data_IF_606333662325
#
_entry.id   IF_606333662325
#
_cell.length_a   1.000
_cell.length_b   1.000
_cell.length_c   1.000
_cell.angle_alpha   90.00
_cell.angle_beta   90.00
_cell.angle_gamma   90.00
#
_symmetry.space_group_name_H-M   'P 1'
#
loop_
_entity.id
_entity.type
_entity.pdbx_description
1 polymer ?
#
# COMPACT_ATOMS: atom_id res chain seq x y z
N UNK A 1 -14.69 -14.51 24.98
CA UNK A 1 -14.69 -14.11 23.39
C UNK A 1 -13.12 -13.74 23.07
N UNK A 2 -12.89 -14.19 21.03
CA UNK A 2 -11.74 -13.75 20.78
C UNK A 2 -11.22 -12.49 20.69
N UNK A 3 -10.19 -11.79 20.87
CA UNK A 3 -9.93 -10.45 21.09
C UNK A 3 -10.32 -9.95 19.52
N UNK A 4 -10.88 -8.76 18.93
CA UNK A 4 -11.03 -8.44 16.87
C UNK A 4 -9.70 -8.27 16.76
N UNK A 5 -9.96 -8.35 15.36
CA UNK A 5 -8.20 -8.27 14.58
C UNK A 5 -7.49 -7.04 15.55
N UNK A 6 -8.15 -5.75 15.45
CA UNK A 6 -7.77 -4.36 15.66
C UNK A 6 -7.24 -4.74 16.94
N UNK A 7 -7.78 -5.15 18.10
CA UNK A 7 -7.29 -5.89 19.54
C UNK A 7 -5.83 -6.59 19.74
N UNK A 8 -5.63 -7.39 18.06
CA UNK A 8 -4.57 -7.99 18.26
C UNK A 8 -3.42 -7.18 17.57
N UNK A 9 -3.86 -6.57 16.23
CA UNK A 9 -3.21 -6.23 16.29
C UNK A 9 -2.20 -4.65 16.80
N UNK A 10 -3.05 -4.36 17.18
CA UNK A 10 -2.61 -2.99 18.53
C UNK A 10 -1.51 -3.84 19.47
N UNK A 11 -2.00 -4.93 20.03
CA UNK A 11 -1.21 -5.73 21.13
C UNK A 11 0.41 -5.97 19.98
N UNK A 12 0.69 -6.70 18.95
CA UNK A 12 1.78 -6.66 18.52
C UNK A 12 2.27 -5.37 17.86
N UNK A 13 1.61 -4.77 17.79
CA UNK A 13 2.60 -2.91 17.33
C UNK A 13 2.95 -2.35 18.82
N UNK A 14 1.95 -2.88 20.09
CA UNK A 14 2.89 -2.14 21.16
C UNK A 14 4.24 -3.33 21.57
N UNK A 15 4.14 -4.19 21.25
CA UNK A 15 5.06 -5.82 21.60
C UNK A 15 6.32 -4.87 20.34
N UNK A 16 6.34 -4.56 19.04
CA UNK A 16 7.29 -3.98 18.14
C UNK A 16 7.81 -2.93 18.64
N UNK A 17 6.96 -1.97 19.51
CA UNK A 17 7.42 -0.79 20.12
C UNK A 17 8.25 -1.07 20.90
N UNK A 18 7.77 -1.67 21.55
CA UNK A 18 8.75 -1.99 23.35
C UNK A 18 10.12 -2.89 22.83
N UNK A 19 10.15 -3.65 21.79
CA UNK A 19 11.46 -4.33 21.14
C UNK A 19 12.56 -3.34 20.57
N UNK A 20 12.13 -1.96 20.28
CA UNK A 20 12.98 -1.38 19.17
C UNK A 20 13.51 -0.36 20.45
N UNK A 21 15.32 -0.42 20.57
CA UNK A 21 15.86 0.30 21.58
C UNK A 21 15.50 2.13 21.10
N UNK A 22 15.24 2.82 21.72
CA UNK A 22 15.43 4.13 21.95
C UNK A 22 16.23 5.21 21.12
N UNK A 23 17.79 4.37 21.20
CA UNK A 23 19.14 4.33 20.35
C UNK A 23 18.59 4.28 18.89
N UNK A 24 18.12 3.45 18.61
CA UNK A 24 17.83 3.05 17.25
C UNK A 24 16.76 3.87 16.61
N UNK A 25 16.10 4.69 17.20
CA UNK A 25 14.90 5.91 16.80
C UNK A 25 15.55 7.20 17.25
N UNK A 26 16.67 7.37 17.88
CA UNK A 26 17.60 8.73 17.83
C UNK A 26 17.51 9.83 17.36
N UNK A 27 17.49 10.00 15.79
CA UNK A 27 17.03 10.65 14.71
C UNK A 27 15.47 10.60 14.21
N UNK A 28 14.52 9.93 14.43
CA UNK A 28 13.49 10.18 14.08
C UNK A 28 12.94 11.02 15.11
N UNK A 29 11.94 11.77 14.09
CA UNK A 29 11.28 13.37 14.40
C UNK A 29 9.88 13.01 15.18
N UNK A 30 9.93 13.25 16.71
CA UNK A 30 9.23 13.13 17.28
C UNK A 30 7.93 13.13 16.94
N UNK A 31 7.35 14.56 16.44
CA UNK A 31 6.31 15.42 15.65
C UNK A 31 5.88 13.96 14.71
N UNK A 32 6.63 13.26 13.86
CA UNK A 32 6.37 12.49 12.76
C UNK A 32 5.78 10.74 13.84
N UNK A 33 5.73 11.07 14.99
CA UNK A 33 5.95 8.91 15.78
C UNK A 33 4.11 9.04 15.44
N UNK A 34 3.72 7.97 15.02
CA UNK A 34 2.02 7.36 15.04
C UNK A 34 1.87 8.47 13.56
N UNK A 35 2.14 8.89 12.73
CA UNK A 35 2.03 9.16 11.46
C UNK A 35 2.13 7.67 10.49
N UNK A 36 1.54 8.10 9.45
CA UNK A 36 1.47 6.85 8.43
C UNK A 36 2.91 6.77 7.58
N UNK A 37 3.99 7.81 7.51
CA UNK A 37 5.37 8.01 7.19
C UNK A 37 6.44 8.62 8.25
N UNK A 38 7.02 7.91 8.70
CA UNK A 38 7.68 8.28 9.71
C UNK A 38 9.58 9.75 9.12
N UNK A 39 9.84 10.20 9.86
CA UNK A 39 10.64 11.13 9.05
C UNK A 39 11.43 11.34 10.12
N UNK A 40 12.76 11.35 9.19
CA UNK A 40 14.48 11.51 10.22
C UNK A 40 15.23 12.55 10.02
N UNK A 41 16.03 12.79 10.79
CA UNK A 41 16.93 14.01 10.73
C UNK A 41 18.23 13.24 10.54
N UNK A 42 18.94 14.18 9.71
CA UNK A 42 20.04 14.29 9.21
C UNK A 42 21.03 15.42 9.24
N UNK A 43 21.52 15.82 10.20
CA UNK A 43 22.30 17.45 9.71
C UNK A 43 23.13 17.31 9.09
N UNK A 44 23.84 16.19 9.22
CA UNK A 44 25.15 16.36 8.35
C UNK A 44 25.27 16.18 6.81
N UNK A 45 24.39 15.29 6.32
CA UNK A 45 23.82 14.57 5.59
C UNK A 45 23.04 15.73 4.75
N UNK A 46 22.01 15.93 5.30
CA UNK A 46 20.60 16.26 5.16
C UNK A 46 20.06 17.98 5.51
N UNK A 47 21.02 18.51 6.07
CA UNK A 47 21.26 19.95 6.76
C UNK A 47 19.58 20.59 6.68
N UNK A 48 18.88 20.46 5.50
CA UNK A 48 17.53 21.71 5.22
C UNK A 48 16.45 20.76 5.14
N UNK A 49 16.34 19.58 5.04
CA UNK A 49 15.68 18.33 4.79
C UNK A 49 15.34 17.59 6.44
N UNK A 50 13.97 17.07 6.58
CA UNK A 50 13.87 15.56 6.95
C UNK A 50 13.89 14.71 5.78
N UNK A 51 14.08 13.17 6.29
CA UNK A 51 13.97 11.77 5.20
C UNK A 51 12.61 11.58 5.62
N UNK A 52 11.79 11.68 4.54
CA UNK A 52 10.70 10.64 4.93
C UNK A 52 10.33 9.18 4.40
N UNK A 53 9.93 8.41 5.20
CA UNK A 53 10.27 6.47 4.78
C UNK A 53 8.93 6.17 4.83
N UNK A 54 8.15 5.42 3.77
CA UNK A 54 7.11 4.44 4.46
C UNK A 54 7.22 2.84 3.74
N UNK A 55 6.62 2.16 4.87
CA UNK A 55 6.72 1.02 3.95
C UNK A 55 5.31 0.14 3.88
N UNK A 56 4.38 -0.52 2.93
CA UNK A 56 3.12 -1.12 2.89
C UNK A 56 3.11 -1.83 1.91
N UNK A 57 1.92 -2.74 1.66
CA UNK A 57 1.80 -3.52 0.99
C UNK A 57 0.14 -3.60 0.58
N UNK A 58 0.04 -4.59 -0.54
CA UNK A 58 -1.31 -4.67 -1.47
C UNK A 58 -1.97 -5.38 -0.13
N UNK A 59 -1.79 -6.53 0.71
CA UNK A 59 -3.04 -7.58 1.44
C UNK A 59 -3.60 -7.76 0.70
N UNK A 60 -4.96 -8.63 0.92
CA UNK A 60 -5.71 -9.65 0.47
C UNK A 60 -6.50 -9.12 -1.22
N UNK A 61 -6.25 -7.73 -1.45
CA UNK A 61 -6.50 -7.62 -2.73
C UNK A 61 -6.06 -8.27 -3.84
N UNK A 62 -4.47 -9.12 -3.52
CA UNK A 62 -4.43 -10.07 -4.33
C UNK A 62 -5.02 -10.94 -4.82
N UNK A 63 -5.44 -11.60 -3.93
CA UNK A 63 -6.44 -12.42 -3.95
C UNK A 63 -7.59 -12.40 -5.27
N UNK A 64 -7.72 -11.38 -5.20
CA UNK A 64 -9.01 -10.78 -6.36
C UNK A 64 -8.16 -10.72 -8.08
N UNK A 65 -6.96 -10.35 -7.74
CA UNK A 65 -5.90 -10.44 -8.99
C UNK A 65 -5.63 -11.97 -9.35
N UNK A 66 -5.44 -12.31 -8.76
CA UNK A 66 -5.29 -13.81 -8.97
C UNK A 66 -6.68 -14.63 -9.27
N UNK A 67 -8.22 -14.57 -9.08
CA UNK A 67 -9.05 -14.93 -9.13
C UNK A 67 -9.25 -14.64 -10.83
N UNK A 68 -8.95 -13.02 -10.91
CA UNK A 68 -9.42 -12.34 -12.19
C UNK A 68 -8.11 -12.26 -13.16
N UNK A 69 -7.30 -13.23 -12.63
CA UNK A 69 -6.21 -13.27 -13.87
C UNK A 69 -5.19 -11.86 -14.33
N UNK A 70 -5.57 -10.90 -13.37
CA UNK A 70 -5.37 -9.13 -13.83
C UNK A 70 -4.17 -8.77 -12.49
N UNK A 71 -3.02 -8.64 -12.98
CA UNK A 71 -1.68 -8.29 -12.48
C UNK A 71 -1.62 -6.83 -11.87
N UNK A 72 -1.17 -6.18 -13.06
CA UNK A 72 -1.07 -5.18 -13.60
C UNK A 72 -1.53 -4.16 -12.60
N UNK A 73 -2.26 -4.38 -12.29
CA UNK A 73 -3.77 -3.10 -11.14
C UNK A 73 -2.77 -3.37 -9.71
N UNK A 74 -2.49 -4.28 -9.59
CA UNK A 74 -1.79 -4.51 -7.86
C UNK A 74 -0.41 -4.17 -7.81
N UNK A 75 0.44 -4.13 -8.94
CA UNK A 75 1.95 -2.97 -8.77
C UNK A 75 1.57 -1.56 -8.81
N UNK A 76 -0.01 -1.01 -9.38
CA UNK A 76 -0.16 0.43 -9.22
C UNK A 76 -0.52 0.51 -7.63
N UNK A 77 -1.28 0.09 -7.37
CA UNK A 77 -2.34 -0.24 -5.60
C UNK A 77 -0.23 -0.01 -4.77
N UNK A 78 0.89 -0.93 -5.02
CA UNK A 78 1.34 -1.09 -4.34
C UNK A 78 2.29 0.08 -4.52
N UNK A 79 2.68 0.98 -5.33
CA UNK A 79 3.08 2.22 -5.36
C UNK A 79 2.00 3.15 -4.55
N UNK A 80 0.71 3.25 -4.99
CA UNK A 80 -0.66 4.10 -4.73
C UNK A 80 -0.32 4.55 -2.96
N UNK A 81 -0.24 3.12 -2.35
CA UNK A 81 -0.10 2.96 -1.01
C UNK A 81 0.88 3.71 -0.36
N UNK A 82 2.29 3.39 -0.62
CA UNK A 82 3.43 3.68 -0.41
C UNK A 82 3.48 5.82 -0.60
N UNK A 83 2.70 5.94 -1.74
CA UNK A 83 2.97 7.42 -2.05
C UNK A 83 1.87 8.13 -1.46
N UNK A 84 1.11 7.70 -1.44
CA UNK A 84 0.08 8.40 -0.31
C UNK A 84 0.36 8.59 0.99
N UNK A 85 0.91 7.39 1.65
CA UNK A 85 1.33 7.56 3.24
C UNK A 85 2.21 8.79 3.03
N UNK A 86 3.57 8.72 2.15
CA UNK A 86 4.13 9.74 2.53
C UNK A 86 3.50 11.15 2.04
N UNK A 87 2.29 11.32 1.28
CA UNK A 87 1.56 12.46 0.72
C UNK A 87 0.85 13.04 2.07
N UNK A 88 0.89 12.67 3.03
CA UNK A 88 0.43 12.34 4.85
C UNK A 88 0.97 13.53 5.44
N UNK A 89 2.21 13.76 4.83
CA UNK A 89 3.18 14.50 5.98
C UNK A 89 3.09 16.05 4.78
N UNK A 90 2.25 16.20 3.75
CA UNK A 90 2.30 17.11 3.17
C UNK A 90 3.33 17.38 2.05
N UNK A 91 3.82 18.39 2.13
CA UNK A 91 4.87 19.12 0.88
C UNK A 91 6.10 18.13 0.74
N UNK A 92 5.92 16.80 0.61
CA UNK A 92 7.14 15.88 0.48
C UNK A 92 7.25 15.31 -1.27
N UNK A 93 8.78 15.09 -1.36
CA UNK A 93 9.07 15.23 -2.74
C UNK A 93 9.06 13.43 -2.72
N UNK A 94 9.06 12.50 -3.09
CA UNK A 94 9.19 11.12 -3.21
C UNK A 94 10.47 11.14 -4.07
N UNK A 95 11.66 10.12 -3.68
CA UNK A 95 12.86 9.98 -4.69
C UNK A 95 13.06 8.02 -4.85
N UNK A 96 12.76 7.40 -4.00
CA UNK A 96 13.25 6.04 -4.31
C UNK A 96 12.28 5.43 -3.85
N UNK A 97 11.52 4.33 -4.90
CA UNK A 97 10.80 3.41 -4.35
C UNK A 97 11.54 1.72 -4.36
N UNK A 98 11.09 0.88 -3.80
CA UNK A 98 11.57 -0.33 -4.07
C UNK A 98 10.85 -1.40 -3.67
N UNK A 99 11.09 -2.64 -4.03
CA UNK A 99 10.10 -3.56 -4.15
C UNK A 99 10.14 -5.12 -3.73
N UNK A 100 9.43 -5.85 -2.83
CA UNK A 100 9.47 -6.86 -2.48
C UNK A 100 8.22 -7.77 -2.58
N UNK A 101 8.28 -9.30 -3.68
CA UNK A 101 7.48 -9.87 -3.82
C UNK A 101 7.84 -11.04 -3.45
N UNK A 102 7.20 -11.65 -2.29
CA UNK A 102 6.69 -13.08 -1.91
C UNK A 102 5.73 -13.99 -2.73
N UNK A 103 6.35 -14.41 -3.46
CA UNK A 103 5.41 -15.63 -4.00
C UNK A 103 5.22 -17.07 -4.41
N UNK A 104 4.24 -17.74 -4.57
CA UNK A 104 4.08 -19.19 -4.93
C UNK A 104 4.90 -19.24 -6.34
N UNK A 105 5.62 -20.49 -6.30
CA UNK A 105 6.32 -21.04 -7.86
C UNK A 105 5.61 -20.84 -9.45
N UNK A 106 3.83 -21.01 -9.31
CA UNK A 106 3.35 -20.80 -10.51
C UNK A 106 3.30 -19.01 -10.63
N UNK A 107 3.28 -18.20 -9.92
CA UNK A 107 3.52 -16.48 -10.18
C UNK A 107 5.05 -16.70 -10.42
N UNK A 108 6.46 -17.08 -10.15
CA UNK A 108 7.16 -17.07 -11.16
C UNK A 108 7.49 -17.61 -12.86
N UNK A 109 7.16 -19.05 -12.49
CA UNK A 109 6.77 -20.11 -14.07
C UNK A 109 6.08 -19.13 -14.81
N UNK A 110 5.46 -18.24 -14.22
CA UNK A 110 4.47 -17.97 -15.48
C UNK A 110 4.36 -16.14 -15.78
N UNK A 111 6.10 -15.79 -15.24
CA UNK A 111 6.45 -14.64 -15.33
C UNK A 111 5.19 -13.38 -15.20
N UNK A 112 4.56 -13.35 -13.52
CA UNK A 112 3.48 -12.86 -13.36
C UNK A 112 4.12 -11.53 -12.52
N UNK A 113 5.14 -11.93 -11.92
CA UNK A 113 5.81 -10.74 -11.27
C UNK A 113 6.42 -9.73 -12.44
N UNK A 114 6.62 -9.78 -13.54
CA UNK A 114 6.81 -8.92 -14.47
C UNK A 114 5.51 -7.94 -14.92
N UNK A 115 4.44 -8.61 -15.02
CA UNK A 115 2.90 -7.75 -14.83
C UNK A 115 3.14 -6.87 -13.73
N UNK A 116 3.36 -7.28 -12.37
CA UNK A 116 3.19 -6.74 -11.21
C UNK A 116 4.27 -5.45 -11.08
N UNK A 117 5.63 -5.30 -11.71
CA UNK A 117 6.18 -4.56 -12.01
C UNK A 117 6.27 -3.45 -13.27
N UNK A 118 5.27 -3.97 -13.95
CA UNK A 118 4.56 -3.08 -14.83
C UNK A 118 3.69 -2.50 -14.44
N UNK A 119 3.15 -2.86 -13.30
CA UNK A 119 2.13 -2.12 -12.35
C UNK A 119 2.84 -1.05 -12.20
N UNK A 120 3.84 -1.17 -11.45
CA UNK A 120 4.47 -0.16 -10.43
C UNK A 120 5.28 0.52 -11.17
N UNK A 121 5.81 0.33 -12.30
CA UNK A 121 6.29 1.07 -13.54
C UNK A 121 5.32 2.44 -13.68
N UNK A 122 3.90 1.64 -14.04
CA UNK A 122 3.01 2.80 -14.20
C UNK A 122 2.60 3.95 -13.12
N UNK A 123 2.26 3.28 -11.79
CA UNK A 123 2.28 3.96 -10.55
C UNK A 123 3.06 5.32 -10.38
N UNK A 124 4.57 4.66 -10.32
CA UNK A 124 5.71 5.79 -10.57
C UNK A 124 5.59 6.61 -11.88
N UNK A 125 5.40 6.38 -13.21
CA UNK A 125 4.76 7.21 -14.05
C UNK A 125 3.99 8.11 -13.74
N UNK A 126 2.80 7.82 -12.85
CA UNK A 126 1.26 8.98 -12.49
C UNK A 126 2.04 9.51 -10.95
N UNK A 127 2.91 9.41 -10.34
CA UNK A 127 4.02 9.86 -9.63
C UNK A 127 4.38 10.95 -10.29
N UNK A 128 5.00 10.94 -11.06
CA UNK A 128 6.18 11.85 -11.80
C UNK A 128 5.54 12.47 -13.28
N UNK A 129 4.26 12.33 -13.03
CA UNK A 129 3.05 12.95 -14.55
C UNK A 129 3.01 14.19 -14.43
N UNK A 130 3.34 14.86 -13.21
CA UNK A 130 2.78 15.93 -12.70
C UNK A 130 3.59 17.22 -13.08
N UNK A 131 3.25 18.16 -13.91
CA UNK A 131 3.88 19.56 -13.76
C UNK A 131 3.82 20.34 -12.90
N UNK A 132 3.70 19.85 -11.59
CA UNK A 132 3.97 20.70 -10.14
C UNK A 132 5.43 20.66 -9.92
N UNK A 133 6.02 19.47 -9.71
CA UNK A 133 7.09 18.78 -9.73
C UNK A 133 8.87 19.92 -10.58
N UNK A 134 7.99 20.88 -11.43
CA UNK A 134 8.74 21.16 -12.39
C UNK A 134 10.53 21.32 -12.55
N UNK A 135 11.45 21.28 -11.22
CA UNK A 135 11.95 21.13 -11.08
C UNK A 135 12.45 20.16 -9.75
N UNK A 136 11.89 18.82 -10.06
CA UNK A 136 11.89 18.23 -9.12
C UNK A 136 12.55 16.35 -9.50
N UNK A 137 13.10 16.03 -8.38
CA UNK A 137 13.29 14.70 -8.26
C UNK A 137 12.38 13.62 -8.55
N UNK A 138 12.67 13.05 -9.66
CA UNK A 138 11.82 11.95 -10.43
C UNK A 138 12.23 10.43 -9.38
N UNK A 139 10.89 9.97 -9.09
CA UNK A 139 10.82 8.82 -8.31
C UNK A 139 11.52 7.54 -9.18
N UNK A 140 12.40 7.74 -8.19
CA UNK A 140 13.20 6.21 -9.45
C UNK A 140 12.77 5.28 -8.69
N UNK A 141 12.79 3.98 -9.58
CA UNK A 141 12.63 2.46 -8.89
C UNK A 141 14.17 2.18 -8.69
N UNK A 142 14.10 1.41 -7.63
CA UNK A 142 15.23 0.83 -6.86
C UNK A 142 15.42 -0.25 -6.93
N UNK A 143 16.33 -0.82 -5.76
CA UNK A 143 16.40 -2.46 -5.91
C UNK A 143 15.02 -3.16 -5.78
N UNK A 144 14.53 -3.86 -6.12
CA UNK A 144 13.34 -5.05 -5.83
C UNK A 144 14.18 -6.28 -4.86
N UNK A 145 13.08 -7.09 -4.51
CA UNK A 145 13.49 -8.49 -4.22
C UNK A 145 12.34 -9.06 -4.68
N UNK A 146 12.37 -10.41 -4.97
CA UNK A 146 10.92 -11.51 -5.89
C UNK A 146 12.10 -12.63 -4.75
N UNK A 147 11.12 -13.15 -3.91
CA UNK A 147 11.23 -14.70 -2.95
C UNK A 147 10.10 -15.65 -3.44
N UNK A 148 10.54 -17.09 -3.63
CA UNK A 148 9.64 -17.90 -3.89
C UNK A 148 9.76 -18.92 -2.34
N UNK A 149 8.36 -18.52 -1.68
CA UNK A 149 7.95 -18.59 -0.60
C UNK A 149 6.89 -19.82 -0.27
N UNK A 150 6.62 -20.54 -1.77
CA UNK A 150 5.28 -21.26 -1.55
C UNK A 150 4.87 -21.66 -0.29
N UNK A 151 5.52 -22.31 0.68
CA UNK A 151 5.23 -22.58 1.92
C UNK A 151 4.61 -22.12 2.90
N UNK A 152 5.11 -20.83 2.66
CA UNK A 152 4.47 -19.28 3.40
C UNK A 152 3.31 -18.94 3.31
N UNK A 153 2.93 -19.19 1.79
CA UNK A 153 1.52 -18.51 0.98
C UNK A 153 0.73 -19.44 0.85
N UNK A 154 -0.46 -18.96 1.05
CA UNK A 154 -1.47 -20.21 1.01
C UNK A 154 -2.61 -18.16 0.18
N UNK A 155 -3.30 -19.62 -0.85
CA UNK A 155 -4.23 -19.03 -2.09
C UNK A 155 -5.68 -19.78 -1.93
N UNK A 156 -6.25 -18.95 -2.23
CA UNK A 156 -7.82 -20.03 -2.92
C UNK A 156 -7.37 -21.06 -4.17
N UNK A 157 -6.48 -20.19 -5.33
CA UNK A 157 -6.12 -20.81 -6.15
C UNK A 157 -4.66 -21.48 -5.93
N UNK A 158 -4.78 -22.95 -6.15
CA UNK A 158 -3.63 -24.03 -6.05
C UNK A 158 -2.47 -23.14 -6.63
N UNK A 159 -0.92 -23.30 -6.24
CA UNK A 159 0.15 -23.27 -6.29
C UNK A 159 0.65 -21.59 -6.74
N UNK A 160 -0.76 -20.62 -7.02
CA UNK A 160 -0.80 -19.17 -6.86
C UNK A 160 -0.53 -18.93 -5.36
N UNK A 161 -0.40 -17.08 -4.86
CA UNK A 161 -0.57 -16.83 -3.89
C UNK A 161 1.42 -15.95 -4.01
N UNK A 162 0.41 -14.78 -3.58
CA UNK A 162 1.66 -13.28 -3.81
C UNK A 162 1.14 -12.64 -2.74
N UNK A 163 2.22 -11.89 -2.58
CA UNK A 163 2.33 -10.32 -1.21
C UNK A 163 3.39 -9.81 -2.16
N UNK A 164 3.07 -8.26 -2.55
CA UNK A 164 3.72 -7.67 -3.04
C UNK A 164 3.74 -6.14 -1.73
N UNK A 165 4.96 -5.33 -1.44
CA UNK A 165 5.50 -4.70 -0.94
C UNK A 165 6.03 -3.57 -1.05
N UNK A 166 6.08 -2.25 -0.75
CA UNK A 166 6.70 -1.51 -1.56
C UNK A 166 7.25 -0.46 -0.45
N UNK A 167 8.44 0.15 -0.27
CA UNK A 167 8.96 0.82 0.32
C UNK A 167 9.26 2.13 -0.24
N UNK A 168 8.99 3.26 0.27
CA UNK A 168 9.51 4.71 0.00
C UNK A 168 9.94 5.14 0.54
N UNK A 169 11.33 6.02 0.17
CA UNK A 169 11.96 7.00 0.75
C UNK A 169 11.72 8.55 -0.13
N UNK A 170 11.57 9.44 1.01
CA UNK A 170 10.87 10.62 0.09
C UNK A 170 11.99 11.89 1.31
N UNK A 171 11.28 13.28 0.87
CA UNK A 171 12.29 14.41 1.25
C UNK A 171 11.56 15.52 1.36
N UNK A 172 11.33 15.90 2.69
CA UNK A 172 10.99 17.28 3.04
C UNK A 172 11.90 18.53 3.78
N UNK A 173 11.67 19.66 3.54
CA UNK A 173 12.29 20.66 3.95
C UNK A 173 12.03 21.11 4.73
N UNK A 174 12.88 21.01 6.25
CA UNK A 174 11.95 21.12 7.50
C UNK A 174 11.85 22.56 7.60
N UNK A 175 11.94 23.57 6.53
CA UNK A 175 10.57 24.80 6.61
C UNK A 175 9.42 24.11 6.35
N UNK A 176 8.97 23.57 5.72
CA UNK A 176 7.67 23.39 4.94
C UNK A 176 6.93 22.32 5.54
N UNK A 177 7.50 21.22 6.82
CA UNK A 177 7.10 20.35 8.03
C UNK A 177 6.42 21.36 8.59
N UNK A 178 4.81 21.19 8.75
CA UNK A 178 4.31 21.52 10.00
C UNK A 178 3.19 20.35 10.28
N UNK A 179 3.05 19.81 11.23
CA UNK A 179 2.36 18.92 12.24
C UNK A 179 1.33 20.10 12.61
N UNK A 180 0.27 20.45 11.40
CA UNK A 180 -1.20 21.13 12.34
C UNK A 180 -1.88 20.36 12.93
N UNK A 181 -2.24 20.99 14.25
CA UNK A 181 -3.13 20.36 15.23
C UNK A 181 -4.59 21.15 14.34
N UNK A 182 -5.55 19.70 14.39
CA UNK A 182 -6.81 20.08 13.87
C UNK A 182 -7.69 21.03 15.15
N UNK A 183 -8.38 21.96 14.36
CA UNK A 183 -9.20 22.98 15.56
C UNK A 183 -10.57 22.71 14.60
N UNK A 184 -11.40 23.00 15.53
CA UNK A 184 -12.85 23.09 15.95
C UNK A 184 -13.05 24.54 14.54
N UNK A 185 -13.84 24.86 13.77
CA UNK A 185 -14.12 25.45 12.77
C UNK A 185 -13.20 25.66 11.25
N UNK A 186 -12.06 24.49 11.73
CA UNK A 186 -11.53 24.48 10.02
C UNK A 186 -12.45 23.63 8.75
N UNK A 187 -12.37 23.91 7.65
CA UNK A 187 -13.24 23.19 6.62
C UNK A 187 -12.11 21.66 6.37
N UNK A 188 -13.09 20.87 6.06
CA UNK A 188 -12.35 19.53 5.99
C UNK A 188 -12.77 19.45 4.01
N UNK A 189 -12.06 19.10 3.56
CA UNK A 189 -11.62 18.80 1.92
C UNK A 189 -11.61 17.07 1.96
N UNK A 190 -12.47 16.77 1.03
CA UNK A 190 -12.40 15.43 0.63
C UNK A 190 -11.94 15.33 -0.90
N UNK A 191 -10.80 14.33 -0.91
CA UNK A 191 -10.65 14.13 -2.65
C UNK A 191 -11.12 12.82 -2.75
N UNK A 192 -11.70 12.59 -3.94
CA UNK A 192 -12.54 11.59 -4.35
C UNK A 192 -11.60 10.32 -4.71
N UNK A 193 -11.70 9.11 -4.50
CA UNK A 193 -11.47 8.02 -4.45
C UNK A 193 -11.93 7.35 -5.84
N UNK A 194 -11.81 6.12 -5.72
CA UNK A 194 -11.93 4.89 -6.91
C UNK A 194 -11.85 3.76 -6.34
N UNK A 195 -12.56 3.08 -6.65
CA UNK A 195 -13.22 1.61 -5.65
C UNK A 195 -12.64 1.44 -3.93
N UNK A 196 -12.16 0.56 -3.81
CA UNK A 196 -11.78 0.60 -1.77
C UNK A 196 -10.78 0.72 -1.99
N UNK A 197 -9.64 1.10 -2.82
CA UNK A 197 -8.18 1.43 -2.81
C UNK A 197 -7.50 -0.24 -2.63
N UNK A 198 -6.92 -0.34 -1.44
CA UNK A 198 -6.01 -1.46 -1.15
C UNK A 198 -6.46 -2.03 0.57
N UNK A 199 -7.06 -1.22 1.31
CA UNK A 199 -7.71 -1.51 2.44
C UNK A 199 -8.84 -2.28 2.59
N UNK A 200 -8.85 -3.17 3.77
CA UNK A 200 -10.30 -3.88 4.13
C UNK A 200 -10.94 -5.06 3.36
N UNK A 201 -9.66 -5.40 2.49
CA UNK A 201 -10.15 -6.35 1.38
C UNK A 201 -10.58 -7.57 2.14
N UNK A 202 -9.82 -8.09 3.14
CA UNK A 202 -10.57 -9.15 3.45
C UNK A 202 -11.71 -9.21 4.07
N UNK A 203 -12.81 -8.13 4.94
CA UNK A 203 -14.09 -8.12 4.90
C UNK A 203 -14.62 -7.77 3.52
N UNK A 204 -14.26 -7.05 3.11
CA UNK A 204 -15.10 -6.58 1.94
C UNK A 204 -15.38 -7.84 0.99
N UNK A 205 -13.96 -8.78 0.98
CA UNK A 205 -14.63 -10.06 -0.23
C UNK A 205 -15.70 -10.83 0.50
N UNK A 206 -15.07 -10.78 2.20
CA UNK A 206 -15.84 -11.62 3.15
C UNK A 206 -17.76 -11.81 3.20
N UNK A 207 -18.04 -10.01 2.60
CA UNK A 207 -19.25 -9.24 3.11
C UNK A 207 -20.12 -9.68 1.51
N UNK A 208 -19.36 -9.75 0.35
CA UNK A 208 -19.40 -9.09 -0.88
C UNK A 208 -19.69 -10.24 -1.64
N UNK A 209 -18.38 -11.43 -1.45
CA UNK A 209 -18.51 -12.29 -2.08
C UNK A 209 -19.26 -14.19 -1.94
N UNK A 210 -20.29 -14.64 -2.57
CA UNK A 210 -20.46 -16.12 -2.33
C UNK A 210 -19.03 -17.21 -1.78
N UNK A 211 -17.93 -16.74 -2.47
CA UNK A 211 -16.45 -17.84 -1.75
C UNK A 211 -16.85 -18.99 -2.27
N UNK A 212 -17.71 -18.93 -3.47
CA UNK A 212 -17.39 -20.27 -4.27
C UNK A 212 -16.15 -20.94 -4.86
N UNK A 213 -15.15 -20.24 -5.14
CA UNK A 213 -13.74 -20.11 -5.71
C UNK A 213 -12.93 -20.35 -4.25
N UNK A 214 -13.33 -20.37 -2.80
CA UNK A 214 -12.69 -20.80 -1.73
C UNK A 214 -12.88 -22.24 -1.70
N UNK A 215 -11.72 -23.01 -1.44
CA UNK A 215 -11.45 -24.39 -1.20
C UNK A 215 -11.60 -25.07 -0.02
N UNK A 216 -11.23 -24.36 1.08
CA UNK A 216 -11.13 -24.58 2.24
C UNK A 216 -12.03 -24.21 3.27
N UNK A 217 -12.80 -24.80 3.97
CA UNK A 217 -14.15 -25.28 4.28
C UNK A 217 -14.15 -23.87 5.53
N UNK A 218 -12.90 -23.55 6.38
CA UNK A 218 -12.56 -22.57 7.52
C UNK A 218 -12.57 -21.39 6.71
N UNK A 219 -12.44 -21.28 5.58
CA UNK A 219 -12.29 -19.96 5.16
C UNK A 219 -13.81 -19.34 4.33
N UNK A 220 -14.30 -20.35 3.30
CA UNK A 220 -15.33 -20.57 2.95
C UNK A 220 -16.43 -19.77 3.82
N UNK A 221 -16.71 -20.65 4.96
CA UNK A 221 -17.72 -20.08 5.74
C UNK A 221 -18.03 -18.69 6.38
N UNK A 222 -16.84 -17.97 5.93
CA UNK A 222 -16.46 -16.43 6.40
C UNK A 222 -17.50 -15.43 5.01
N UNK A 223 -17.65 -16.48 3.71
CA UNK A 223 -18.44 -15.73 2.78
C UNK A 223 -19.58 -15.73 3.45
N UNK A 224 -20.28 -14.31 3.00
CA UNK A 224 -21.14 -14.09 3.30
C UNK A 224 -22.18 -13.39 2.56
N UNK A 225 -21.62 -12.81 1.61
CA UNK A 225 -21.76 -12.04 0.24
C UNK A 225 -22.89 -13.06 -0.74
N UNK A 226 -23.73 -12.28 -1.50
CA UNK A 226 -24.41 -12.84 -2.73
C UNK A 226 -23.75 -12.53 -4.47
N UNK A 227 -22.59 -11.93 -4.15
CA UNK A 227 -22.14 -11.81 -5.75
C UNK A 227 -21.36 -12.44 -6.07
N UNK A 228 -20.81 -12.98 -7.38
CA UNK A 228 -19.73 -13.54 -8.08
C UNK A 228 -18.99 -12.30 -8.40
N UNK A 229 -17.78 -12.12 -8.68
CA UNK A 229 -16.77 -12.17 -9.74
C UNK A 229 -16.95 -11.34 -10.60
N UNK A 230 -17.83 -12.07 -11.54
CA UNK A 230 -18.40 -11.93 -13.25
C UNK A 230 -19.87 -11.07 -12.81
N UNK A 231 -20.05 -10.80 -11.50
CA UNK A 231 -22.13 -10.27 -11.94
C UNK A 231 -21.70 -8.46 -12.25
N UNK A 232 -22.19 -8.42 -12.87
CA UNK A 232 -22.35 -6.76 -13.50
C UNK A 232 -23.07 -6.07 -12.35
N UNK A 233 -22.60 -5.23 -12.00
CA UNK A 233 -22.80 -3.65 -11.63
C UNK A 233 -22.09 -2.33 -11.94
N UNK A 234 -22.94 -1.73 -12.07
CA UNK A 234 -22.98 -0.23 -12.88
C UNK A 234 -21.96 -0.24 -13.64
N UNK A 235 -22.08 -0.44 -14.53
CA UNK A 235 -22.16 -0.72 -16.45
C UNK A 235 -20.53 -1.84 -15.88
N UNK A 236 -20.16 -2.38 -15.03
CA UNK A 236 -18.72 -3.10 -15.05
C UNK A 236 -19.20 -4.32 -14.28
N UNK A 237 -18.15 -4.72 -13.81
CA UNK A 237 -17.94 -6.65 -13.18
C UNK A 237 -18.00 -6.21 -11.36
N UNK A 238 -18.25 -6.66 -10.80
CA UNK A 238 -17.78 -6.50 -9.32
C UNK A 238 -16.26 -7.08 -9.25
N UNK A 239 -15.28 -7.92 -10.56
CA UNK A 239 -14.25 -8.09 -10.21
C UNK A 239 -13.39 -7.13 -10.41
N UNK A 240 -13.76 -6.42 -11.62
CA UNK A 240 -12.98 -5.27 -12.43
C UNK A 240 -13.69 -3.80 -11.52
N UNK A 241 -14.43 -3.66 -10.45
CA UNK A 241 -14.41 -2.78 -9.58
C UNK A 241 -13.76 -2.72 -8.50
N UNK A 242 -13.80 -4.25 -8.16
CA UNK A 242 -12.35 -4.63 -6.87
C UNK A 242 -10.85 -4.41 -6.98
N UNK A 243 -10.86 -4.38 -8.42
CA UNK A 243 -9.28 -4.30 -8.83
C UNK A 243 -9.14 -3.04 -9.66
N UNK A 244 -10.08 -2.24 -9.29
CA UNK A 244 -9.48 -0.57 -9.80
C UNK A 244 -8.78 0.23 -8.63
N UNK A 245 -7.30 0.72 -9.51
CA UNK A 245 -6.42 0.86 -8.60
C UNK A 245 -6.49 1.85 -8.02
N UNK A 246 -5.94 2.20 -6.97
CA UNK A 246 -6.05 3.36 -5.83
C UNK A 246 -5.80 4.34 -6.79
N UNK A 247 -6.29 5.80 -6.47
CA UNK A 247 -5.98 7.06 -6.78
C UNK A 247 -4.19 7.03 -6.32
N UNK A 248 -3.60 7.77 -7.04
CA UNK A 248 -2.34 8.85 -6.32
C UNK A 248 -2.19 9.82 -5.73
N UNK A 249 -2.57 10.17 -4.19
CA UNK A 249 -2.24 12.09 -4.37
C UNK A 249 -1.08 12.33 -4.09
N UNK A 250 -0.12 11.93 -4.22
CA UNK A 250 1.30 12.70 -3.63
C UNK A 250 0.92 14.00 -4.32
N UNK A 251 0.91 14.16 -5.32
CA UNK A 251 0.98 15.48 -6.44
C UNK A 251 0.00 16.68 -6.14
N UNK A 252 -1.31 16.15 -5.75
CA UNK A 252 -2.11 16.70 -5.35
C UNK A 252 -2.17 17.08 -3.85
N UNK A 253 -1.13 17.13 -3.19
CA UNK A 253 -0.66 17.14 -1.84
C UNK A 253 0.66 17.90 -1.91
N UNK A 254 1.25 17.72 -3.02
CA UNK A 254 2.83 18.96 -2.49
C UNK A 254 2.19 20.06 -3.00
N UNK A 255 1.20 20.66 -3.24
CA UNK A 255 0.84 21.78 -3.91
C UNK A 255 0.89 22.78 -2.46
#
# INVERSE_FOLDING_TARGET
MKPSYQARESKAVDAIKKAIPSSLKSNMLAQSRGMFAELFENNEVFPKHYIATTIDGVGTKAIIAELMNKYDTIGIDCVAVNANDLATLGAVSPFLFMDCILCQNKILEKAITGDIVKGMSKGLEQCNASSILRNSIRINFGKGETAAVGELLSSPKSGYGFEAFGSMIGFIEKKKFQRQKVKSGQKIIALGSYGPHSNGYTDLRHCLLKGDFETREEFKKKYTGRFNLEDKFDGSTIGKLLLEPAKIYVQTMAK
#
